data_IF_425681919422
#
_entry.id   IF_425681919422
#
_cell.length_a   1.000
_cell.length_b   1.000
_cell.length_c   1.000
_cell.angle_alpha   90.00
_cell.angle_beta   90.00
_cell.angle_gamma   90.00
#
_symmetry.space_group_name_H-M   'P 1'
#
loop_
_entity.id
_entity.type
_entity.pdbx_description
1 polymer ?
#
# COMPACT_ATOMS: atom_id res chain seq x y z
N UNK A 1 24.24 -56.42 45.64
CA UNK A 1 24.65 -55.07 44.86
C UNK A 1 23.99 -54.83 43.69
N UNK A 2 22.85 -55.83 43.28
CA UNK A 2 22.44 -55.30 42.16
C UNK A 2 20.67 -54.63 41.97
N UNK A 3 20.37 -54.91 43.20
CA UNK A 3 19.23 -53.79 43.89
C UNK A 3 19.38 -52.14 44.08
N UNK A 4 20.63 -52.18 44.03
CA UNK A 4 21.07 -50.32 44.45
C UNK A 4 21.17 -49.49 42.78
N UNK A 5 21.34 -50.47 42.24
CA UNK A 5 21.56 -50.03 40.72
C UNK A 5 19.99 -49.27 39.73
N UNK A 6 19.44 -50.04 40.11
CA UNK A 6 17.73 -50.06 39.34
C UNK A 6 17.48 -48.71 39.89
N UNK A 7 17.37 -48.65 41.04
CA UNK A 7 16.76 -47.44 41.69
C UNK A 7 17.38 -45.98 41.17
N UNK A 8 18.49 -45.79 41.45
CA UNK A 8 19.11 -44.98 40.72
C UNK A 8 18.79 -44.75 39.62
N UNK A 9 18.75 -45.32 38.43
CA UNK A 9 18.51 -45.55 36.95
C UNK A 9 16.89 -45.05 37.09
N UNK A 10 15.87 -45.73 37.44
CA UNK A 10 14.38 -45.18 37.91
C UNK A 10 14.32 -43.57 38.13
N UNK A 11 14.74 -43.51 39.53
CA UNK A 11 14.90 -42.02 39.74
C UNK A 11 15.13 -41.05 38.66
N UNK A 12 16.80 -41.12 38.11
CA UNK A 12 17.32 -40.57 36.58
C UNK A 12 16.32 -40.49 35.57
N UNK A 13 15.47 -41.31 35.27
CA UNK A 13 14.65 -41.36 34.24
C UNK A 13 13.50 -40.39 34.57
N UNK A 14 13.04 -40.64 35.96
CA UNK A 14 11.74 -39.72 36.52
C UNK A 14 12.14 -38.34 36.81
N UNK A 15 13.32 -38.09 37.06
CA UNK A 15 13.60 -36.63 36.93
C UNK A 15 14.01 -36.05 35.52
N UNK A 16 14.81 -36.92 34.38
CA UNK A 16 15.01 -36.82 33.34
C UNK A 16 13.42 -36.20 32.64
N UNK A 17 12.50 -37.37 32.98
CA UNK A 17 11.42 -36.80 31.61
C UNK A 17 10.59 -35.76 32.40
N UNK A 18 10.27 -35.61 34.23
CA UNK A 18 9.83 -34.11 35.01
C UNK A 18 10.55 -32.94 34.25
N UNK A 19 11.89 -33.21 33.70
CA UNK A 19 12.42 -31.46 33.53
C UNK A 19 12.08 -31.44 32.08
N UNK A 20 11.77 -32.63 31.35
CA UNK A 20 11.61 -32.68 29.96
C UNK A 20 9.95 -31.78 29.49
N UNK A 21 8.69 -32.84 30.52
CA UNK A 21 7.60 -31.81 30.69
C UNK A 21 7.38 -30.69 30.98
N UNK A 22 8.46 -29.99 32.36
CA UNK A 22 8.72 -29.00 32.76
C UNK A 22 8.99 -28.02 31.45
N UNK A 23 10.23 -28.58 30.55
CA UNK A 23 10.53 -27.60 29.24
C UNK A 23 9.44 -27.62 28.42
N UNK A 24 8.64 -29.03 28.39
CA UNK A 24 7.47 -28.80 27.01
C UNK A 24 6.55 -27.48 27.87
N UNK A 25 6.18 -27.76 28.96
CA UNK A 25 5.18 -26.89 29.73
C UNK A 25 5.46 -25.39 29.43
N UNK A 26 6.34 -24.94 29.75
CA UNK A 26 7.48 -24.06 29.84
C UNK A 26 7.57 -22.94 28.09
N UNK A 27 7.93 -24.45 27.94
CA UNK A 27 7.90 -23.53 26.11
C UNK A 27 6.62 -23.49 24.83
N UNK A 28 5.84 -23.72 26.38
CA UNK A 28 4.56 -23.30 25.49
C UNK A 28 5.06 -22.19 24.88
N UNK A 29 4.85 -21.91 23.82
CA UNK A 29 4.14 -20.74 22.79
C UNK A 29 3.34 -20.54 23.24
N UNK A 30 2.65 -19.03 24.60
CA UNK A 30 1.62 -18.58 24.57
C UNK A 30 0.61 -18.36 23.33
N UNK A 31 -0.44 -19.65 23.16
CA UNK A 31 -1.35 -19.34 22.27
C UNK A 31 -1.75 -18.28 22.40
N UNK A 32 -1.53 -17.35 21.95
CA UNK A 32 -2.01 -15.96 21.69
C UNK A 32 -3.43 -15.57 20.82
N UNK A 33 -4.39 -16.77 21.47
CA UNK A 33 -5.62 -16.55 21.22
C UNK A 33 -6.26 -15.61 22.00
N UNK A 34 -5.44 -14.42 22.23
CA UNK A 34 -6.88 -13.34 22.12
C UNK A 34 -6.81 -12.89 20.62
N UNK A 35 -8.44 -13.35 20.05
CA UNK A 35 -9.31 -12.52 19.08
C UNK A 35 -9.03 -11.12 19.61
N UNK A 36 -7.67 -10.18 19.13
CA UNK A 36 -7.71 -8.72 18.82
C UNK A 36 -9.22 -8.25 18.58
N UNK A 37 -9.39 -7.69 19.32
CA UNK A 37 -10.48 -6.69 18.72
C UNK A 37 -10.81 -5.75 17.92
N UNK A 38 -10.64 -6.19 16.52
CA UNK A 38 -10.69 -5.44 15.51
C UNK A 38 -12.69 -5.32 15.71
N UNK A 39 -12.84 -6.42 16.16
CA UNK A 39 -14.42 -6.03 16.78
C UNK A 39 -14.62 -4.81 17.83
N UNK A 40 -13.55 -4.34 18.61
CA UNK A 40 -14.07 -3.12 19.41
C UNK A 40 -13.81 -1.68 17.89
N UNK A 41 -13.02 -1.67 17.44
CA UNK A 41 -13.51 -0.34 16.59
C UNK A 41 -13.76 -0.54 15.45
N UNK A 42 -14.39 -1.70 14.80
CA UNK A 42 -15.88 -2.14 14.12
C UNK A 42 -17.18 -1.94 14.93
N UNK A 43 -16.89 -2.63 16.27
CA UNK A 43 -18.50 -2.42 16.90
C UNK A 43 -18.58 -0.62 17.50
N UNK A 44 -17.61 0.15 17.55
CA UNK A 44 -18.34 1.66 16.90
C UNK A 44 -18.85 2.22 15.99
N UNK A 45 -19.25 1.77 15.16
CA UNK A 45 -19.51 1.83 13.98
C UNK A 45 -20.80 0.95 13.52
N UNK A 46 -21.51 2.60 13.11
CA UNK A 46 -23.35 1.89 13.05
C UNK A 46 -23.36 0.70 11.89
N UNK A 47 -23.61 -0.28 12.06
CA UNK A 47 -23.91 -1.29 10.98
C UNK A 47 -24.48 -1.20 9.52
N UNK A 48 -25.60 -0.02 10.13
CA UNK A 48 -26.14 0.47 8.72
C UNK A 48 -25.26 1.65 7.71
N UNK A 49 -24.22 2.02 8.20
CA UNK A 49 -23.36 2.61 7.43
C UNK A 49 -22.28 1.49 6.95
N UNK A 50 -21.88 0.89 6.83
CA UNK A 50 -21.33 -0.28 6.28
C UNK A 50 -21.92 -0.84 5.06
N UNK A 51 -21.63 -0.74 3.65
CA UNK A 51 -21.53 -1.73 2.74
C UNK A 51 -21.72 -3.31 3.30
N UNK A 52 -22.71 -3.99 2.68
CA UNK A 52 -22.45 -5.35 2.40
C UNK A 52 -21.10 -5.87 1.20
N UNK A 53 -20.43 -6.32 2.25
CA UNK A 53 -19.38 -6.41 1.43
C UNK A 53 -18.85 -8.03 1.28
N UNK A 54 -19.38 -8.70 0.84
CA UNK A 54 -19.89 -10.10 0.46
C UNK A 54 -18.15 -10.75 -0.11
N UNK A 55 -17.60 -11.56 0.91
CA UNK A 55 -15.91 -11.96 0.72
C UNK A 55 -15.13 -11.32 1.61
N UNK A 56 -15.44 -10.39 2.31
CA UNK A 56 -14.21 -9.63 3.24
C UNK A 56 -13.85 -10.23 4.34
N UNK A 57 -14.55 -10.97 5.01
CA UNK A 57 -14.44 -11.84 6.29
C UNK A 57 -13.27 -12.80 5.68
N UNK A 58 -13.10 -13.48 4.00
CA UNK A 58 -11.96 -13.94 4.21
C UNK A 58 -10.22 -13.03 3.49
N UNK A 59 -10.21 -11.46 3.38
CA UNK A 59 -9.38 -11.45 3.52
C UNK A 59 -9.06 -10.61 4.85
N UNK A 60 -7.69 -10.10 4.80
CA UNK A 60 -6.85 -10.04 5.94
C UNK A 60 -6.17 -8.59 5.55
N UNK A 61 -6.65 -7.57 6.29
CA UNK A 61 -5.55 -6.40 5.45
C UNK A 61 -4.76 -5.96 6.68
N UNK A 62 -3.69 -5.54 5.76
CA UNK A 62 -2.06 -5.97 6.18
C UNK A 62 -1.69 -4.03 5.81
N UNK A 63 -1.84 -3.39 6.82
CA UNK A 63 -1.70 -1.56 6.23
C UNK A 63 -0.23 -1.59 7.09
N UNK A 64 0.75 -1.00 6.52
CA UNK A 64 1.72 -0.88 6.57
C UNK A 64 2.20 0.63 6.43
N UNK A 65 2.91 1.12 8.25
CA UNK A 65 3.30 2.59 8.43
C UNK A 65 4.68 2.85 9.15
N UNK A 66 5.61 3.89 9.37
CA UNK A 66 6.15 4.04 10.20
C UNK A 66 5.84 5.12 11.63
N UNK A 67 6.67 5.32 12.58
CA UNK A 67 6.38 5.38 13.75
C UNK A 67 6.48 7.48 13.62
N UNK A 68 7.46 7.93 12.58
CA UNK A 68 7.24 8.74 12.32
C UNK A 68 5.87 9.64 11.72
N UNK A 69 5.29 8.49 11.15
CA UNK A 69 3.60 8.93 10.41
C UNK A 69 2.39 8.55 11.08
N UNK A 70 2.97 7.44 11.67
CA UNK A 70 1.31 6.61 12.36
C UNK A 70 0.12 7.57 12.61
N UNK A 71 1.12 8.64 13.90
CA UNK A 71 -0.03 9.19 14.63
C UNK A 71 -0.90 10.12 13.71
N UNK A 72 0.11 10.31 12.54
CA UNK A 72 -0.51 11.59 11.29
C UNK A 72 -1.68 11.12 10.76
N UNK A 73 -1.28 9.86 9.89
CA UNK A 73 -1.45 8.80 8.77
C UNK A 73 -3.08 7.96 9.35
N UNK A 74 -2.54 7.18 10.31
CA UNK A 74 -3.01 6.16 10.84
C UNK A 74 -5.10 6.28 10.82
N UNK A 75 -5.16 7.37 11.76
CA UNK A 75 -6.31 7.50 12.25
C UNK A 75 -7.77 7.80 11.22
N UNK A 76 -7.20 8.39 9.82
CA UNK A 76 -8.37 8.47 9.09
C UNK A 76 -8.63 6.99 8.53
N UNK A 77 -7.91 6.09 8.88
CA UNK A 77 -8.25 5.01 8.01
C UNK A 77 -9.55 4.00 9.19
N UNK A 78 -9.55 4.13 10.45
CA UNK A 78 -10.40 3.64 11.31
C UNK A 78 -11.77 4.24 10.94
N UNK A 79 -11.56 5.92 10.13
CA UNK A 79 -13.05 6.36 10.08
C UNK A 79 -13.45 6.57 8.43
N UNK A 80 -12.58 5.77 8.33
CA UNK A 80 -12.54 5.81 6.10
C UNK A 80 -12.58 3.81 5.65
N UNK A 81 -11.19 4.14 5.37
CA UNK A 81 -11.02 2.77 4.53
C UNK A 81 -10.87 1.72 5.57
N UNK A 82 -10.70 1.61 6.79
CA UNK A 82 -10.69 0.63 7.92
C UNK A 82 -12.10 -0.04 8.89
N UNK A 83 -12.70 1.16 8.44
CA UNK A 83 -13.79 1.32 9.34
C UNK A 83 -15.09 0.20 8.90
N UNK A 84 -15.03 -0.41 7.82
CA UNK A 84 -15.54 -1.63 7.95
C UNK A 84 -15.48 -2.98 7.37
N UNK A 85 -14.12 -3.15 7.66
CA UNK A 85 -13.03 -4.46 7.70
C UNK A 85 -13.17 -5.09 8.57
N UNK A 86 -13.43 -6.30 8.46
CA UNK A 86 -13.79 -7.10 9.72
C UNK A 86 -12.33 -7.45 10.31
N UNK A 87 -11.28 -7.53 9.65
CA UNK A 87 -10.24 -8.18 9.67
C UNK A 87 -8.97 -7.48 8.89
N UNK A 88 -8.16 -6.85 10.30
CA UNK A 88 -7.25 -5.94 9.22
C UNK A 88 -6.29 -6.22 10.40
N UNK A 89 -4.75 -5.97 10.43
CA UNK A 89 -3.47 -5.65 11.23
C UNK A 89 -3.33 -4.45 10.84
N UNK A 90 -1.72 -3.77 11.81
CA UNK A 90 -1.23 -2.42 10.86
C UNK A 90 0.10 -2.82 11.90
N UNK A 91 0.76 -2.74 10.87
CA UNK A 91 2.36 -2.97 11.54
C UNK A 91 3.09 -1.31 11.02
N UNK A 92 3.94 -1.33 12.36
CA UNK A 92 5.13 -0.38 11.98
C UNK A 92 6.70 -0.47 12.54
N UNK A 93 6.91 -0.18 12.64
CA UNK A 93 8.81 0.17 13.78
C UNK A 93 8.44 0.15 14.98
N UNK A 94 7.68 0.48 15.39
CA UNK A 94 7.35 0.39 16.76
C UNK A 94 6.03 0.10 17.23
N UNK A 95 6.21 -0.44 18.51
CA UNK A 95 4.61 -1.21 19.32
C UNK A 95 3.65 0.21 19.94
N UNK A 96 2.97 0.33 19.42
CA UNK A 96 2.08 1.49 20.18
C UNK A 96 0.69 1.08 19.89
N UNK A 97 -0.19 2.19 20.90
CA UNK A 97 -1.84 1.96 20.74
C UNK A 97 -2.18 3.60 20.29
N UNK A 98 -3.05 3.30 18.82
CA UNK A 98 -3.31 4.83 18.22
C UNK A 98 -5.12 4.43 18.02
N UNK A 99 -5.63 5.10 18.97
CA UNK A 99 -6.92 5.36 18.96
C UNK A 99 -8.19 4.06 19.58
N UNK A 100 -7.35 2.78 19.93
CA UNK A 100 -7.66 1.97 21.36
C UNK A 100 -7.17 0.84 20.16
N UNK A 101 -6.40 0.78 19.12
CA UNK A 101 -6.18 -0.02 17.85
C UNK A 101 -4.74 -0.07 18.54
N UNK A 102 -4.65 -1.55 18.00
CA UNK A 102 -2.70 -1.90 18.72
C UNK A 102 -2.06 -2.17 17.31
N UNK A 103 -0.82 -1.43 17.14
CA UNK A 103 -0.19 -1.45 16.39
C UNK A 103 1.30 -2.08 16.56
N UNK A 104 1.33 -2.81 15.58
CA UNK A 104 2.36 -4.05 16.15
C UNK A 104 3.56 -3.74 15.24
N UNK A 105 4.69 -4.37 16.38
CA UNK A 105 6.05 -3.78 15.82
C UNK A 105 6.35 -5.46 14.61
N UNK A 106 6.74 -4.43 13.01
CA UNK A 106 6.79 -5.44 12.01
C UNK A 106 8.28 -6.51 12.41
N UNK A 107 9.43 -5.55 12.84
CA UNK A 107 10.64 -5.96 13.24
C UNK A 107 11.21 -7.00 14.39
N UNK A 108 10.03 -6.95 15.43
CA UNK A 108 10.11 -7.74 16.74
C UNK A 108 10.53 -9.02 16.51
N UNK A 109 10.42 -9.74 15.58
CA UNK A 109 10.95 -11.13 15.86
C UNK A 109 12.27 -11.38 14.92
N UNK A 110 12.84 -10.04 14.09
CA UNK A 110 14.30 -9.79 13.52
C UNK A 110 15.45 -10.32 14.59
N UNK A 111 16.25 -11.39 13.50
CA UNK A 111 17.47 -11.82 14.52
C UNK A 111 18.11 -10.50 15.36
N UNK A 112 18.21 -10.42 16.68
CA UNK A 112 18.88 -9.34 17.45
C UNK A 112 20.27 -9.35 16.91
N UNK A 113 21.62 -10.22 16.22
CA UNK A 113 22.71 -9.43 15.62
C UNK A 113 22.08 -8.60 14.43
N UNK A 114 21.64 -9.06 13.43
CA UNK A 114 20.75 -7.67 12.96
C UNK A 114 20.75 -6.52 13.29
N UNK A 115 19.63 -6.81 14.32
CA UNK A 115 19.33 -5.68 14.79
C UNK A 115 20.68 -4.68 15.92
N UNK A 116 21.51 -5.32 16.06
CA UNK A 116 22.89 -4.86 17.19
C UNK A 116 23.98 -4.43 16.04
N UNK A 117 24.02 -4.44 14.91
CA UNK A 117 24.85 -4.51 14.30
C UNK A 117 24.52 -3.63 12.39
N UNK A 118 23.40 -3.48 12.54
CA UNK A 118 23.33 -3.11 10.61
C UNK A 118 22.76 -1.53 11.15
N UNK A 119 23.53 -0.55 10.61
CA UNK A 119 23.00 0.79 11.28
C UNK A 119 21.77 0.78 10.80
N UNK A 120 20.96 0.50 9.65
CA UNK A 120 19.59 1.12 10.24
C UNK A 120 18.91 1.12 10.94
N UNK A 121 19.15 0.00 11.99
CA UNK A 121 18.68 -0.46 12.87
C UNK A 121 18.74 0.93 13.82
N UNK A 122 19.71 1.73 13.83
CA UNK A 122 19.96 2.86 14.88
C UNK A 122 18.85 3.79 15.35
N UNK A 123 17.60 4.04 14.51
CA UNK A 123 16.37 4.54 15.00
C UNK A 123 15.54 3.82 15.80
N UNK A 124 15.12 2.66 15.22
CA UNK A 124 14.58 1.09 16.03
C UNK A 124 14.93 0.94 17.50
N UNK A 125 16.63 0.84 17.50
CA UNK A 125 17.41 0.80 18.89
C UNK A 125 16.78 1.81 20.17
N UNK A 126 16.63 2.91 19.78
CA UNK A 126 16.67 3.98 19.62
C UNK A 126 15.34 3.82 20.91
N UNK A 127 14.27 4.02 19.70
CA UNK A 127 12.90 3.69 20.07
C UNK A 127 12.60 2.50 21.31
N UNK A 128 13.19 1.10 21.10
CA UNK A 128 13.34 0.49 21.98
C UNK A 128 13.56 0.95 23.38
N UNK A 129 14.37 1.51 23.57
CA UNK A 129 15.16 2.26 24.84
C UNK A 129 14.41 3.08 25.45
N UNK A 130 13.41 3.95 24.52
CA UNK A 130 13.43 5.57 25.08
C UNK A 130 12.02 5.49 24.60
N UNK A 131 11.44 4.93 24.14
CA UNK A 131 9.83 4.98 23.48
C UNK A 131 10.08 6.27 22.46
N UNK A 132 8.52 6.82 22.20
CA UNK A 132 8.68 7.67 21.01
C UNK A 132 9.71 9.00 21.96
N UNK A 133 10.00 9.03 22.73
CA UNK A 133 11.18 9.92 22.96
C UNK A 133 12.22 9.87 22.50
N UNK A 134 12.21 8.62 22.16
CA UNK A 134 13.60 8.61 21.36
C UNK A 134 13.92 9.47 19.70
N UNK A 135 12.85 9.87 19.73
CA UNK A 135 12.63 10.18 18.68
C UNK A 135 13.26 12.04 18.22
N UNK A 136 13.77 11.82 17.11
CA UNK A 136 14.79 13.35 17.00
C UNK A 136 14.13 14.53 16.01
N UNK A 137 14.22 15.73 15.56
CA UNK A 137 13.93 16.08 14.80
C UNK A 137 14.39 15.67 12.93
N UNK A 138 15.26 15.20 13.04
CA UNK A 138 16.23 14.77 11.90
C UNK A 138 15.44 13.04 11.19
N UNK A 139 14.58 12.57 12.61
CA UNK A 139 13.70 11.32 12.03
C UNK A 139 12.44 11.88 10.97
N UNK A 140 11.88 13.19 11.17
CA UNK A 140 10.91 13.69 10.80
C UNK A 140 11.54 14.03 9.19
N UNK A 141 12.61 13.97 9.10
CA UNK A 141 13.28 14.83 7.93
C UNK A 141 12.71 14.31 6.53
N UNK A 142 11.59 15.19 5.83
CA UNK A 142 10.94 14.98 4.24
C UNK A 142 11.86 15.50 3.37
N UNK A 143 12.83 14.68 2.65
CA UNK A 143 13.37 14.87 1.85
C UNK A 143 12.59 14.28 0.37
N UNK A 144 13.04 14.81 -0.64
CA UNK A 144 12.16 14.63 -2.10
C UNK A 144 12.79 13.08 -2.23
N UNK A 145 11.84 12.25 -2.90
CA UNK A 145 12.17 10.95 -3.62
C UNK A 145 13.17 11.00 -4.50
N UNK A 146 13.97 10.11 -4.74
CA UNK A 146 15.17 10.66 -5.78
C UNK A 146 14.83 8.76 -6.21
N UNK A 147 15.71 8.49 -7.52
CA UNK A 147 15.44 6.89 -7.55
C UNK A 147 16.05 6.04 -6.83
N UNK A 148 16.30 6.13 -5.67
CA UNK A 148 17.01 4.79 -4.49
C UNK A 148 16.08 5.84 -3.52
N UNK A 149 14.71 6.56 -3.54
CA UNK A 149 13.88 6.85 -2.56
C UNK A 149 14.59 7.61 -1.39
N UNK A 150 14.44 7.63 -0.21
CA UNK A 150 15.15 8.54 0.80
C UNK A 150 15.45 8.00 1.74
N UNK A 151 17.63 7.85 0.98
CA UNK A 151 18.81 7.44 1.48
C UNK A 151 19.31 8.05 3.03
N UNK A 152 18.60 8.75 3.30
CA UNK A 152 18.92 9.84 4.18
C UNK A 152 18.06 10.36 5.81
N UNK A 153 16.73 9.80 5.26
CA UNK A 153 15.87 9.66 6.01
C UNK A 153 15.78 7.83 7.01
N UNK A 154 15.62 7.90 8.50
CA UNK A 154 16.09 6.84 9.01
C UNK A 154 14.92 6.00 9.10
N UNK A 155 13.21 6.51 9.34
CA UNK A 155 12.38 5.66 8.75
C UNK A 155 12.27 4.82 7.84
N UNK A 156 12.58 5.73 6.62
CA UNK A 156 12.50 4.92 5.07
C UNK A 156 14.01 3.77 4.72
N UNK A 157 14.81 3.99 5.75
CA UNK A 157 15.98 2.69 5.67
C UNK A 157 15.34 1.58 6.37
N UNK A 158 14.09 1.76 7.39
CA UNK A 158 14.09 0.90 8.51
C UNK A 158 12.85 -0.07 7.55
N UNK A 159 12.33 0.82 6.95
CA UNK A 159 10.83 -0.27 5.71
C UNK A 159 11.66 -1.25 4.69
N UNK A 160 12.30 -1.04 4.45
CA UNK A 160 12.95 -2.65 3.59
C UNK A 160 12.56 -3.77 4.53
N UNK A 161 13.25 -3.63 5.67
CA UNK A 161 13.10 -4.56 6.89
C UNK A 161 11.62 -5.65 7.04
N UNK A 162 10.82 -4.53 7.27
CA UNK A 162 9.91 -4.64 7.00
C UNK A 162 8.65 -5.62 6.61
N UNK A 163 9.27 -5.84 5.38
CA UNK A 163 8.24 -6.63 4.08
C UNK A 163 8.01 -8.11 4.77
N UNK A 164 9.34 -8.99 4.75
CA UNK A 164 9.54 -10.01 5.56
C UNK A 164 8.85 -10.80 6.47
N UNK A 165 9.65 -9.88 7.35
CA UNK A 165 8.66 -10.41 8.88
C UNK A 165 7.31 -10.19 8.96
N UNK A 166 6.49 -8.98 8.43
CA UNK A 166 5.15 -8.47 7.90
C UNK A 166 4.32 -9.81 7.42
N UNK A 167 4.77 -9.92 6.34
CA UNK A 167 4.50 -11.60 5.82
C UNK A 167 4.21 -12.60 6.53
N UNK A 168 5.26 -12.87 7.20
CA UNK A 168 5.01 -13.81 8.33
C UNK A 168 3.94 -13.69 9.12
N UNK A 169 4.20 -12.58 10.11
CA UNK A 169 3.67 -12.15 11.34
C UNK A 169 2.23 -11.82 10.71
N UNK A 170 1.27 -12.16 9.56
CA UNK A 170 0.34 -11.78 8.90
C UNK A 170 -0.32 -13.14 8.68
N UNK A 171 0.40 -14.00 8.23
CA UNK A 171 0.03 -15.44 8.17
C UNK A 171 -0.36 -15.80 9.68
N UNK A 172 0.50 -15.76 10.17
CA UNK A 172 0.81 -16.22 11.40
C UNK A 172 -1.09 -16.10 12.31
N UNK A 173 -1.16 -14.43 12.31
CA UNK A 173 -2.48 -13.84 12.78
C UNK A 173 -3.71 -14.28 12.19
N UNK A 174 -3.62 -14.68 10.93
CA UNK A 174 -4.70 -15.39 10.53
C UNK A 174 -4.32 -16.50 9.06
N UNK A 175 -4.07 -17.46 9.61
CA UNK A 175 -3.91 -19.04 8.76
C UNK A 175 -4.92 -19.03 7.51
N UNK A 176 -5.85 -18.79 8.14
CA UNK A 176 -7.23 -19.07 7.21
C UNK A 176 -7.74 -18.05 6.57
N UNK A 177 -6.89 -16.82 6.45
CA UNK A 177 -7.67 -15.70 4.96
C UNK A 177 -7.27 -16.49 3.69
N UNK A 178 -8.22 -15.97 2.70
CA UNK A 178 -8.23 -16.44 0.84
C UNK A 178 -7.21 -15.42 0.67
N UNK A 179 -6.99 -14.31 0.92
CA UNK A 179 -6.57 -13.01 0.26
C UNK A 179 -5.50 -11.85 1.69
N UNK A 180 -4.57 -12.17 1.36
CA UNK A 180 -4.14 -10.82 2.10
C UNK A 180 -3.43 -9.37 1.39
N UNK A 181 -4.21 -8.31 1.69
CA UNK A 181 -4.16 -7.03 1.13
C UNK A 181 -2.99 -6.14 1.64
N UNK A 182 -2.36 -5.97 1.28
CA UNK A 182 -1.36 -5.13 2.29
C UNK A 182 -1.43 -3.46 1.18
N UNK A 183 -1.17 -2.72 2.27
CA UNK A 183 -1.21 -1.42 2.05
C UNK A 183 -0.34 -0.52 2.59
N UNK A 184 -0.14 0.74 2.40
CA UNK A 184 0.26 2.05 3.33
C UNK A 184 -0.50 2.50 4.07
N UNK A 185 -0.38 3.47 4.62
CA UNK A 185 -1.38 4.54 5.44
C UNK A 185 -1.19 5.72 4.29
N UNK A 186 -1.19 5.69 3.51
CA UNK A 186 -1.59 6.64 2.42
C UNK A 186 -1.91 6.00 1.04
N UNK A 187 -2.58 4.93 1.38
CA UNK A 187 -3.24 4.36 0.51
C UNK A 187 -4.51 4.46 0.11
N UNK A 188 -5.30 5.02 -0.11
CA UNK A 188 -6.90 4.36 -0.49
C UNK A 188 -7.07 3.00 -1.35
N UNK A 189 -7.94 2.19 -1.10
CA UNK A 189 -8.25 0.59 -1.31
C UNK A 189 -9.90 1.30 -1.62
N UNK A 190 -10.76 0.93 -2.58
CA UNK A 190 -11.94 0.32 -2.91
C UNK A 190 -12.27 -0.96 -2.04
N UNK A 191 -12.87 -1.31 -1.40
CA UNK A 191 -13.12 -2.44 -1.07
C UNK A 191 -14.21 -3.63 -2.05
N UNK A 192 -15.54 -2.28 -2.36
CA UNK A 192 -16.31 -3.47 -3.31
C UNK A 192 -15.76 -3.55 -5.00
N UNK A 193 -14.72 -2.49 -4.99
CA UNK A 193 -14.30 -2.83 -6.23
C UNK A 193 -13.14 -3.95 -6.26
N UNK A 194 -12.51 -3.96 -5.05
CA UNK A 194 -11.53 -5.00 -5.55
C UNK A 194 -11.71 -6.82 -4.74
N UNK A 195 -13.24 -6.73 -4.26
CA UNK A 195 -13.94 -7.88 -3.86
C UNK A 195 -14.32 -8.57 -5.03
N UNK A 196 -14.58 -7.68 -5.93
CA UNK A 196 -15.13 -8.10 -7.75
C UNK A 196 -14.14 -8.27 -8.20
N UNK A 197 -12.77 -7.71 -8.00
CA UNK A 197 -11.66 -7.95 -9.07
C UNK A 197 -11.17 -9.70 -8.70
N UNK A 198 -11.22 -9.31 -7.48
CA UNK A 198 -10.50 -11.01 -6.87
C UNK A 198 -11.56 -12.18 -7.15
N UNK A 199 -12.76 -11.82 -7.40
CA UNK A 199 -13.66 -12.96 -7.74
C UNK A 199 -13.67 -13.76 -8.99
N UNK A 200 -12.29 -12.83 -9.39
CA UNK A 200 -11.98 -13.48 -10.88
C UNK A 200 -10.84 -14.42 -10.85
N UNK A 201 -10.10 -14.79 -9.89
CA UNK A 201 -8.71 -15.44 -9.61
C UNK A 201 -9.31 -16.58 -8.76
N UNK A 202 -8.80 -17.90 -8.44
CA UNK A 202 -8.70 -19.20 -7.62
C UNK A 202 -7.87 -18.86 -6.39
N UNK A 203 -8.68 -18.40 -4.90
CA UNK A 203 -7.61 -18.20 -3.52
C UNK A 203 -6.99 -19.22 -3.54
N UNK A 204 -6.96 -20.84 -4.13
CA UNK A 204 -6.78 -21.73 -3.96
C UNK A 204 -5.16 -21.94 -4.38
N UNK A 205 -4.80 -21.47 -5.61
CA UNK A 205 -3.68 -21.20 -6.44
C UNK A 205 -2.85 -20.00 -5.95
N UNK A 206 -1.29 -20.30 -5.88
CA UNK A 206 -0.58 -19.36 -5.70
C UNK A 206 -0.86 -18.22 -6.72
N UNK A 207 -1.50 -16.73 -6.22
CA UNK A 207 -1.19 -15.43 -6.62
C UNK A 207 -0.42 -14.49 -5.92
N UNK A 208 0.79 -13.74 -6.05
CA UNK A 208 0.99 -12.38 -6.33
C UNK A 208 0.68 -10.91 -7.25
N UNK A 209 -0.01 -10.17 -6.88
CA UNK A 209 -1.05 -9.38 -7.86
C UNK A 209 -0.62 -7.81 -7.25
N UNK A 210 -0.34 -7.04 -7.90
CA UNK A 210 0.17 -5.46 -7.78
C UNK A 210 0.81 -4.86 -9.36
N UNK A 211 0.71 -3.59 -8.92
CA UNK A 211 1.21 -2.55 -9.51
C UNK A 211 3.24 -3.19 -10.18
N UNK A 212 3.09 -3.21 -11.63
CA UNK A 212 4.88 -3.68 -11.72
C UNK A 212 5.71 -2.35 -11.68
N UNK A 213 6.71 -2.80 -10.80
CA UNK A 213 7.87 -2.12 -10.67
C UNK A 213 9.23 -2.71 -11.18
N UNK A 214 10.26 -2.51 -11.29
CA UNK A 214 11.33 -3.16 -11.79
C UNK A 214 12.58 -2.45 -11.21
N UNK A 215 13.38 -2.84 -10.49
CA UNK A 215 14.57 -2.94 -10.15
C UNK A 215 15.73 -3.96 -10.56
N UNK A 216 16.75 -3.65 -11.24
CA UNK A 216 17.43 -4.61 -12.03
C UNK A 216 16.66 -5.70 -12.90
N UNK A 217 16.87 -6.88 -12.17
CA UNK A 217 16.34 -7.90 -13.21
C UNK A 217 15.29 -8.63 -12.26
N UNK A 218 14.76 -7.98 -10.78
CA UNK A 218 13.44 -7.97 -10.26
C UNK A 218 12.49 -7.23 -10.64
N UNK A 219 11.07 -8.30 -10.70
CA UNK A 219 9.83 -7.58 -11.40
C UNK A 219 9.33 -7.67 -10.36
N UNK A 220 8.55 -6.81 -9.66
CA UNK A 220 7.79 -7.06 -8.14
C UNK A 220 6.12 -5.71 -8.12
N UNK A 221 5.58 -5.93 -7.16
CA UNK A 221 4.37 -5.47 -6.62
C UNK A 221 4.88 -3.75 -6.00
N UNK A 222 4.80 -2.86 -6.72
CA UNK A 222 5.20 -1.72 -6.20
C UNK A 222 4.51 -1.68 -4.48
N UNK A 223 5.02 -1.61 -3.31
CA UNK A 223 4.40 -1.60 -2.39
C UNK A 223 3.31 -0.37 -1.86
N UNK A 224 3.64 1.06 -2.02
CA UNK A 224 2.58 1.91 -1.71
C UNK A 224 1.33 1.93 -2.61
N UNK A 225 1.39 1.22 -3.92
CA UNK A 225 -0.08 1.04 -4.90
C UNK A 225 -0.84 -0.14 -4.20
N UNK A 226 -0.38 -1.04 -3.20
CA UNK A 226 -1.39 -1.78 -2.50
C UNK A 226 -0.70 -2.59 -3.27
N UNK A 227 -0.62 -4.62 -3.02
CA UNK A 227 -0.62 -5.74 -3.60
C UNK A 227 -1.53 -6.61 -2.73
N UNK A 228 -2.22 -7.49 -3.51
CA UNK A 228 -2.68 -9.06 -2.98
C UNK A 228 -1.40 -10.16 -2.95
N UNK A 229 -1.42 -10.85 -2.29
CA UNK A 229 -1.49 -12.31 -1.91
C UNK A 229 -2.20 -13.24 -1.85
N UNK A 230 -2.51 -14.49 -2.14
CA UNK A 230 -3.25 -15.03 -1.61
C UNK A 230 -2.62 -16.28 -0.43
N UNK A 231 -3.53 -16.90 -0.36
CA UNK A 231 -3.00 -17.64 0.75
C UNK A 231 -1.76 -18.43 0.72
N UNK A 232 -1.97 -19.82 -0.62
CA UNK A 232 -0.72 -20.46 -0.75
C UNK A 232 0.39 -19.61 -0.99
N UNK A 233 0.17 -18.47 -1.39
CA UNK A 233 2.17 -17.65 -1.78
C UNK A 233 2.19 -16.93 -0.69
N UNK A 234 1.36 -16.39 -0.10
CA UNK A 234 1.59 -16.30 1.63
C UNK A 234 2.58 -17.53 2.05
N UNK A 235 2.08 -18.58 1.88
CA UNK A 235 3.06 -19.94 2.83
C UNK A 235 4.34 -20.49 1.88
N UNK A 236 3.88 -20.14 0.86
CA UNK A 236 5.28 -20.12 -0.04
C UNK A 236 6.27 -19.01 -0.20
N UNK A 237 6.15 -17.81 0.53
CA UNK A 237 6.80 -17.03 0.80
C UNK A 237 7.32 -17.20 1.83
N UNK A 238 6.54 -17.17 3.35
CA UNK A 238 6.82 -17.67 4.59
C UNK A 238 8.23 -18.57 4.63
N UNK A 239 7.67 -19.56 4.14
CA UNK A 239 8.49 -21.09 4.07
C UNK A 239 10.01 -20.77 3.14
N UNK A 240 9.86 -20.01 2.08
CA UNK A 240 11.14 -19.73 1.77
C UNK A 240 12.37 -18.31 2.73
N UNK A 241 11.25 -17.73 3.54
CA UNK A 241 12.42 -16.58 4.37
C UNK A 241 12.19 -17.41 5.37
N UNK A 242 11.78 -18.32 5.68
CA UNK A 242 12.38 -19.14 7.12
C UNK A 242 13.61 -20.03 6.61
N UNK A 243 13.46 -20.65 5.74
CA UNK A 243 14.61 -21.64 4.90
C UNK A 243 15.98 -20.59 5.10
N UNK A 244 16.03 -19.85 3.84
CA UNK A 244 16.93 -18.89 3.90
C UNK A 244 16.80 -17.46 4.69
N UNK A 245 16.54 -17.24 5.70
CA UNK A 245 16.80 -16.34 6.78
C UNK A 245 17.87 -15.41 6.97
N UNK A 246 19.22 -15.87 6.86
CA UNK A 246 20.35 -14.91 7.05
C UNK A 246 20.71 -15.21 5.51
N UNK A 247 20.68 -15.29 4.57
CA UNK A 247 20.95 -15.31 3.15
C UNK A 247 19.88 -14.26 2.77
N UNK A 248 18.74 -13.91 2.90
CA UNK A 248 17.35 -13.01 2.52
C UNK A 248 17.76 -11.48 3.04
N UNK A 249 17.98 -11.82 4.66
CA UNK A 249 18.68 -10.97 5.93
C UNK A 249 20.15 -10.18 5.04
N UNK A 250 21.07 -10.57 4.76
CA UNK A 250 22.02 -10.20 3.83
C UNK A 250 21.74 -9.45 2.94
N UNK A 251 21.18 -10.25 2.16
CA UNK A 251 20.27 -9.46 0.71
C UNK A 251 19.61 -8.21 1.26
N UNK A 252 18.48 -8.29 2.29
CA UNK A 252 17.57 -6.90 2.30
C UNK A 252 18.68 -5.76 3.05
N UNK A 253 20.01 -5.74 3.67
CA UNK A 253 20.51 -5.24 4.05
C UNK A 253 21.55 -4.06 2.98
N UNK A 254 21.69 -5.32 1.86
CA UNK A 254 22.84 -4.63 0.52
C UNK A 254 21.44 -3.96 -0.22
N UNK A 255 20.17 -4.05 -0.25
CA UNK A 255 19.06 -3.55 -1.21
C UNK A 255 18.50 -2.51 -0.56
N UNK A 256 17.76 -1.40 -1.10
CA UNK A 256 17.23 -0.19 -0.67
C UNK A 256 15.61 -0.36 -0.54
N UNK A 257 14.87 -1.39 -1.61
CA UNK A 257 13.30 -1.63 -1.71
C UNK A 257 13.01 -3.14 -0.70
N UNK A 258 12.01 -2.92 0.18
CA UNK A 258 11.53 -4.24 0.54
C UNK A 258 10.72 -4.78 -0.21
N UNK A 259 9.96 -4.20 -0.83
CA UNK A 259 8.83 -4.71 -1.62
C UNK A 259 9.73 -5.69 -3.24
N UNK A 260 11.24 -4.60 -3.45
CA UNK A 260 11.57 -5.86 -3.92
C UNK A 260 12.71 -6.74 -3.36
N UNK A 261 12.28 -6.88 -2.49
CA UNK A 261 13.25 -8.03 -1.85
C UNK A 261 11.42 -9.30 -1.78
N UNK A 262 10.84 -9.10 -1.40
CA UNK A 262 9.43 -9.77 -1.28
C UNK A 262 8.99 -10.21 -2.78
N UNK A 263 9.11 -9.33 -3.98
CA UNK A 263 8.77 -9.94 -4.77
C UNK A 263 10.25 -10.92 -5.29
N UNK A 264 11.70 -10.58 -4.67
CA UNK A 264 12.84 -11.50 -5.05
C UNK A 264 12.00 -13.16 -4.40
N UNK A 265 11.85 -12.94 -3.05
CA UNK A 265 11.36 -14.13 -2.32
C UNK A 265 10.09 -15.00 -3.09
N UNK A 266 9.09 -14.43 -3.07
CA UNK A 266 7.76 -14.88 -4.07
C UNK A 266 8.63 -15.37 -5.29
N UNK A 267 9.02 -14.72 -6.16
CA UNK A 267 9.87 -15.56 -7.42
C UNK A 267 10.67 -16.91 -7.43
N UNK A 268 11.34 -16.72 -6.30
CA UNK A 268 12.38 -17.81 -6.05
C UNK A 268 11.62 -18.88 -5.45
N UNK A 269 9.95 -18.83 -4.87
CA UNK A 269 9.42 -19.57 -4.48
C UNK A 269 8.18 -20.20 -5.69
N UNK A 270 8.40 -19.76 -6.93
CA UNK A 270 8.04 -19.84 -7.92
C UNK A 270 6.36 -18.97 -8.03
N UNK A 271 6.19 -18.03 -7.55
CA UNK A 271 4.79 -16.84 -7.63
C UNK A 271 5.42 -15.87 -8.14
N UNK A 272 4.95 -15.40 -9.52
CA UNK A 272 5.34 -14.62 -10.66
C UNK A 272 4.21 -13.73 -10.01
N UNK A 273 4.78 -12.45 -10.38
CA UNK A 273 3.89 -11.05 -10.37
C UNK A 273 2.68 -11.33 -11.30
N UNK A 274 1.34 -11.07 -11.05
CA UNK A 274 0.49 -10.76 -11.75
C UNK A 274 -0.10 -9.32 -12.13
N UNK A 275 0.35 -8.62 -13.43
CA UNK A 275 0.53 -7.22 -13.70
C UNK A 275 -1.00 -6.51 -13.03
N UNK A 276 -0.86 -5.63 -12.48
CA UNK A 276 -2.34 -4.96 -12.48
C UNK A 276 -2.32 -3.56 -12.58
N UNK A 277 -1.65 -3.01 -13.42
CA UNK A 277 -1.19 -1.68 -13.73
C UNK A 277 -2.88 -1.49 -14.85
N UNK A 278 -3.74 -0.98 -15.01
CA UNK A 278 -3.88 0.44 -13.99
C UNK A 278 -4.54 0.18 -12.87
N UNK A 279 -5.33 -1.11 -12.44
CA UNK A 279 -6.07 -1.20 -11.16
C UNK A 279 -5.87 -1.03 -9.80
N UNK A 280 -4.20 -1.13 -9.82
CA UNK A 280 -3.99 -0.47 -8.45
C UNK A 280 -2.98 0.54 -9.09
N UNK A 281 -2.70 1.63 -8.92
CA UNK A 281 -1.96 3.32 -8.73
C UNK A 281 -1.44 2.87 -7.77
N UNK A 282 0.13 3.58 -8.40
CA UNK A 282 0.96 4.51 -8.04
C UNK A 282 0.53 5.81 -7.74
N UNK A 283 -0.07 6.40 -8.25
CA UNK A 283 -0.25 7.83 -8.13
C UNK A 283 -1.68 8.48 -7.33
N UNK A 284 -1.40 9.72 -6.97
CA UNK A 284 -2.66 10.18 -6.75
C UNK A 284 -3.58 10.72 -7.30
N UNK A 285 -4.44 10.84 -7.46
CA UNK A 285 -5.79 10.73 -8.31
C UNK A 285 -5.85 11.74 -9.26
N UNK A 286 -5.17 13.28 -8.64
CA UNK A 286 -4.63 14.15 -9.34
C UNK A 286 -3.78 13.91 -11.15
N UNK A 287 -2.86 13.17 -10.42
CA UNK A 287 -1.81 12.71 -11.24
C UNK A 287 -1.77 11.45 -12.60
N UNK A 288 -2.45 10.74 -12.39
CA UNK A 288 -3.07 10.00 -13.43
C UNK A 288 -3.94 10.55 -14.42
N UNK A 289 -3.05 9.84 -15.87
CA UNK A 289 -4.23 10.20 -16.89
C UNK A 289 -5.23 9.02 -17.20
N UNK A 290 -6.40 8.98 -17.72
CA UNK A 290 -7.44 8.42 -17.60
C UNK A 290 -7.41 8.04 -19.37
N UNK A 291 -6.66 8.95 -19.96
CA UNK A 291 -7.14 8.76 -21.68
C UNK A 291 -5.94 8.56 -22.28
N UNK A 292 -4.60 8.09 -21.20
CA UNK A 292 -3.43 7.88 -21.87
C UNK A 292 -3.08 6.57 -21.80
N UNK A 293 -2.23 5.78 -22.90
CA UNK A 293 -2.00 4.67 -22.78
C UNK A 293 -0.64 4.48 -21.94
N UNK A 294 -0.80 3.28 -21.16
CA UNK A 294 0.42 2.95 -20.06
C UNK A 294 0.29 1.30 -20.07
N UNK A 295 1.77 0.89 -20.49
CA UNK A 295 1.52 -0.71 -20.49
C UNK A 295 0.57 -1.41 -21.64
N UNK A 296 0.52 -0.74 -22.45
CA UNK A 296 -0.41 -1.34 -23.90
C UNK A 296 -2.08 -1.16 -22.86
N UNK A 297 -2.32 -0.59 -22.10
CA UNK A 297 -3.82 -0.59 -21.79
C UNK A 297 -3.79 1.05 -21.32
N UNK A 298 -5.06 1.15 -21.55
CA UNK A 298 -6.09 2.67 -21.00
C UNK A 298 -6.62 2.82 -19.98
N UNK A 299 -6.62 3.40 -18.94
CA UNK A 299 -7.36 3.20 -17.03
C UNK A 299 -8.70 3.46 -17.66
N UNK A 300 -9.26 3.78 -18.36
CA UNK A 300 -10.40 5.03 -18.67
C UNK A 300 -11.95 3.61 -18.14
N UNK A 301 -11.43 2.70 -18.86
CA UNK A 301 -12.69 1.42 -18.60
C UNK A 301 -12.14 0.44 -17.51
N UNK A 302 -11.18 0.66 -16.85
CA UNK A 302 -10.42 -0.74 -15.84
C UNK A 302 -11.01 0.11 -14.34
N UNK A 303 -11.43 -0.49 -13.39
CA UNK A 303 -11.40 -0.54 -12.04
C UNK A 303 -10.43 0.19 -11.51
N UNK A 304 -10.92 0.99 -10.73
CA UNK A 304 -10.12 1.83 -9.42
C UNK A 304 -10.22 1.29 -8.49
N UNK A 305 -9.30 0.30 -8.16
CA UNK A 305 -9.38 0.06 -7.19
C UNK A 305 -8.10 0.71 -6.10
N UNK A 306 -7.49 1.00 -6.40
CA UNK A 306 -6.23 1.72 -5.23
C UNK A 306 -5.94 3.19 -6.02
N UNK A 307 -5.37 3.55 -4.77
CA UNK A 307 -4.63 4.96 -5.10
C UNK A 307 -3.14 5.32 -4.06
N UNK A 308 -2.43 5.89 -4.54
CA UNK A 308 -0.81 5.68 -3.60
C UNK A 308 -0.99 7.48 -3.81
N UNK A 309 -0.04 7.82 -2.20
CA UNK A 309 0.50 8.94 -2.08
C UNK A 309 -0.75 10.22 -2.04
N UNK A 310 -1.57 9.67 -1.02
CA UNK A 310 -2.99 10.38 -0.89
C UNK A 310 -2.46 11.39 0.65
N UNK A 311 -2.87 12.21 0.60
CA UNK A 311 -3.07 13.37 1.86
C UNK A 311 -4.29 12.51 2.46
N UNK A 312 -4.57 12.56 3.72
CA UNK A 312 -5.92 12.58 4.49
C UNK A 312 -6.98 12.79 3.99
N UNK A 313 -6.96 14.26 3.55
CA UNK A 313 -8.29 15.14 2.96
C UNK A 313 -8.43 13.85 1.31
N UNK A 314 -7.51 13.68 0.74
CA UNK A 314 -8.22 12.99 -0.51
C UNK A 314 -8.34 11.08 -0.17
N UNK A 315 -8.08 11.04 0.89
CA UNK A 315 -8.72 9.54 1.52
C UNK A 315 -10.07 10.04 2.02
N UNK A 316 -10.29 10.99 2.41
CA UNK A 316 -11.62 11.55 2.95
C UNK A 316 -12.83 11.68 2.03
N UNK A 317 -12.13 12.36 0.82
CA UNK A 317 -12.74 12.89 -0.49
C UNK A 317 -13.41 11.56 -0.91
N UNK A 318 -12.01 10.54 -1.40
CA UNK A 318 -12.38 9.37 -2.22
C UNK A 318 -13.74 8.53 -1.00
N UNK A 319 -13.09 8.50 0.21
CA UNK A 319 -14.39 7.67 0.87
C UNK A 319 -15.90 8.35 0.83
N UNK A 320 -16.06 9.92 1.02
CA UNK A 320 -17.18 10.62 1.01
C UNK A 320 -17.40 10.09 -0.59
N UNK A 321 -16.92 10.24 -1.65
CA UNK A 321 -17.26 10.01 -3.28
C UNK A 321 -18.24 8.58 -3.23
N UNK A 322 -17.18 7.68 -3.12
CA UNK A 322 -17.54 5.83 -2.84
C UNK A 322 -19.26 5.78 -1.72
N UNK A 323 -19.45 6.76 -0.82
CA UNK A 323 -20.76 6.37 -0.50
C UNK A 323 -21.87 7.06 -0.89
N UNK A 324 -21.34 8.13 -1.42
CA UNK A 324 -22.94 8.64 -2.69
C UNK A 324 -22.67 7.88 -3.26
N UNK A 325 -22.05 7.58 -4.30
CA UNK A 325 -22.24 6.67 -4.84
C UNK A 325 -22.95 5.49 -5.23
N UNK A 326 -22.54 4.80 -3.87
CA UNK A 326 -23.54 3.71 -3.48
C UNK A 326 -24.91 4.02 -3.33
N UNK A 327 -25.17 5.03 -3.13
CA UNK A 327 -26.87 5.55 -3.17
C UNK A 327 -27.09 5.81 -4.31
N UNK A 328 -26.68 6.36 -5.16
CA UNK A 328 -27.30 6.58 -6.57
C UNK A 328 -26.71 5.15 -7.51
N UNK A 329 -26.33 4.36 -7.12
CA UNK A 329 -26.16 3.08 -8.47
C UNK A 329 -25.66 1.87 -7.67
N UNK A 330 -26.69 0.68 -8.05
CA UNK A 330 -26.75 -0.50 -7.32
C UNK A 330 -24.51 -1.35 -8.21
N UNK A 331 -24.29 -0.40 -9.02
CA UNK A 331 -23.08 -1.06 -9.44
C UNK A 331 -21.76 -1.01 -8.18
N UNK A 332 -21.79 -1.84 -8.00
CA UNK A 332 -20.12 -1.73 -6.93
C UNK A 332 -18.92 -1.17 -7.35
N UNK A 333 -18.61 -1.64 -8.86
CA UNK A 333 -17.24 -1.68 -9.44
C UNK A 333 -17.34 0.08 -10.12
N UNK A 334 -16.24 0.34 -9.29
CA UNK A 334 -15.82 1.62 -9.23
C UNK A 334 -14.78 1.70 -10.50
N UNK A 335 -14.65 2.49 -11.29
CA UNK A 335 -14.21 2.46 -12.99
C UNK A 335 -13.23 4.02 -12.38
N UNK A 336 -12.54 3.71 -13.55
CA UNK A 336 -11.04 5.22 -13.74
C UNK A 336 -12.11 6.39 -14.65
N UNK A 337 -13.09 6.21 -15.03
CA UNK A 337 -13.72 7.23 -15.96
C UNK A 337 -14.75 7.81 -14.99
N UNK A 338 -15.21 7.44 -13.77
CA UNK A 338 -16.58 8.04 -12.63
C UNK A 338 -15.44 8.80 -11.82
N UNK A 339 -14.45 7.90 -11.46
CA UNK A 339 -13.74 8.78 -10.92
C UNK A 339 -12.81 10.20 -11.34
N UNK A 340 -12.58 10.30 -12.95
CA UNK A 340 -12.48 11.02 -13.50
C UNK A 340 -13.79 12.18 -13.64
N UNK A 341 -14.80 11.45 -14.02
CA UNK A 341 -15.94 12.57 -14.18
C UNK A 341 -16.20 13.41 -13.04
N UNK A 342 -16.51 12.58 -12.04
CA UNK A 342 -16.55 13.36 -10.32
C UNK A 342 -15.74 13.75 -9.68
N UNK A 343 -14.89 13.17 -9.43
CA UNK A 343 -13.54 13.66 -8.88
C UNK A 343 -12.87 14.95 -9.47
N UNK A 344 -12.34 14.58 -10.63
CA UNK A 344 -11.37 15.05 -11.59
C UNK A 344 -12.08 16.42 -12.53
N UNK A 345 -12.56 16.17 -13.40
CA UNK A 345 -13.31 16.79 -14.39
C UNK A 345 -13.90 18.12 -13.64
N UNK A 346 -14.76 17.99 -12.70
CA UNK A 346 -15.21 19.30 -11.78
C UNK A 346 -14.03 20.06 -11.01
N UNK A 347 -12.96 19.75 -10.99
CA UNK A 347 -12.13 20.52 -10.61
C UNK A 347 -11.34 21.03 -11.86
N UNK A 348 -11.55 20.89 -12.66
CA UNK A 348 -10.73 21.43 -14.00
C UNK A 348 -11.29 23.14 -14.16
N UNK A 349 -10.56 24.10 -14.69
CA UNK A 349 -10.97 25.39 -14.86
C UNK A 349 -10.16 26.39 -15.73
N UNK A 350 -10.84 26.84 -16.81
CA UNK A 350 -9.69 27.84 -17.95
C UNK A 350 -8.22 28.34 -17.47
N UNK A 351 -8.28 28.53 -15.72
CA UNK A 351 -6.96 28.99 -15.06
C UNK A 351 -7.01 28.58 -13.92
N UNK A 352 -5.88 28.05 -13.15
CA UNK A 352 -6.03 27.47 -11.89
C UNK A 352 -4.58 28.18 -11.28
N UNK A 353 -4.09 29.06 -10.31
CA UNK A 353 -2.81 29.59 -10.19
C UNK A 353 -2.46 28.69 -8.89
N UNK A 354 -1.43 28.93 -8.31
CA UNK A 354 -0.39 27.74 -7.43
C UNK A 354 -0.61 26.47 -7.97
N UNK A 355 -0.51 25.84 -9.01
CA UNK A 355 -1.30 24.51 -9.65
C UNK A 355 -0.54 24.38 -10.63
N UNK A 356 0.20 23.06 -10.80
CA UNK A 356 0.87 22.32 -11.83
C UNK A 356 0.15 21.28 -12.36
N UNK A 357 -0.55 21.49 -13.46
CA UNK A 357 -1.54 20.34 -13.84
C UNK A 357 -0.59 19.36 -14.33
N UNK A 358 1.18 19.13 -14.59
CA UNK A 358 1.90 18.07 -15.14
C UNK A 358 2.32 18.14 -16.81
N UNK A 359 1.94 19.46 -16.78
CA UNK A 359 1.85 19.00 -19.09
C UNK A 359 3.26 19.15 -19.30
N UNK A 360 3.65 18.34 -20.04
CA UNK A 360 5.10 17.84 -20.26
C UNK A 360 5.10 17.95 -21.99
N UNK A 361 4.65 18.51 -23.06
CA UNK A 361 5.20 18.96 -24.40
C UNK A 361 5.53 20.57 -24.64
N UNK A 362 7.24 20.30 -24.17
CA UNK A 362 7.83 21.65 -24.32
C UNK A 362 7.34 22.84 -25.32
N UNK A 363 7.37 24.26 -25.37
CA UNK A 363 7.65 25.20 -25.93
C UNK A 363 8.50 26.54 -25.85
N UNK A 364 9.80 26.44 -25.67
CA UNK A 364 10.91 27.10 -25.36
C UNK A 364 10.47 28.84 -25.92
N UNK A 365 10.37 28.51 -26.94
CA UNK A 365 9.63 30.07 -27.53
C UNK A 365 8.63 30.60 -26.71
N UNK A 366 7.57 29.76 -26.26
CA UNK A 366 6.53 30.46 -25.44
C UNK A 366 6.60 30.54 -24.23
N UNK A 367 6.90 32.17 -23.81
CA UNK A 367 6.97 32.60 -22.25
C UNK A 367 6.14 33.42 -21.39
N UNK A 368 4.91 33.43 -21.87
CA UNK A 368 3.86 33.67 -21.47
C UNK A 368 2.66 33.28 -21.26
N UNK A 369 2.03 33.01 -19.72
CA UNK A 369 0.87 32.48 -19.90
C UNK A 369 -0.37 32.39 -21.18
N UNK A 370 -0.44 33.86 -21.34
CA UNK A 370 -1.31 34.26 -22.57
C UNK A 370 -1.10 33.20 -23.91
N UNK A 371 0.14 33.67 -24.45
CA UNK A 371 0.72 32.86 -25.54
C UNK A 371 0.14 31.43 -25.90
N UNK A 372 0.31 31.26 -23.89
CA UNK A 372 0.70 29.50 -24.02
C UNK A 372 -1.17 28.98 -23.58
N UNK A 373 -2.20 29.85 -23.55
CA UNK A 373 -3.20 29.70 -23.50
C UNK A 373 -3.90 29.76 -25.03
N UNK A 374 -3.44 30.92 -25.68
CA UNK A 374 -3.29 30.89 -27.33
C UNK A 374 -2.97 29.93 -28.02
N UNK A 375 -2.06 29.17 -27.81
CA UNK A 375 -1.61 28.05 -28.61
C UNK A 375 -1.84 26.72 -28.36
N UNK A 376 -2.48 26.36 -26.89
CA UNK A 376 -3.06 25.21 -26.72
C UNK A 376 -4.74 25.27 -26.82
N UNK A 377 -5.52 26.42 -26.78
CA UNK A 377 -6.91 27.05 -27.58
C UNK A 377 -7.11 26.74 -28.74
N UNK A 378 -6.34 26.72 -29.55
CA UNK A 378 -6.00 26.93 -31.19
C UNK A 378 -5.54 25.74 -31.81
N UNK A 379 -5.52 24.31 -30.96
CA UNK A 379 -4.82 23.28 -31.44
C UNK A 379 -6.67 22.60 -30.69
N UNK A 380 -6.65 21.91 -31.33
CA UNK A 380 -7.78 20.11 -30.99
C UNK A 380 -7.62 18.89 -30.00
N UNK A 381 -6.14 19.42 -29.79
CA UNK A 381 -5.48 18.08 -29.66
C UNK A 381 -5.11 18.55 -28.53
N UNK A 382 -5.37 20.16 -27.88
CA UNK A 382 -4.54 20.24 -26.61
C UNK A 382 -5.62 20.46 -25.80
N UNK A 383 -5.73 19.41 -24.09
CA UNK A 383 -6.60 19.89 -23.05
C UNK A 383 -6.06 20.38 -22.08
N UNK A 384 -4.88 20.75 -22.16
CA UNK A 384 -3.86 21.62 -21.10
C UNK A 384 -2.81 22.17 -21.40
N UNK A 385 -2.61 23.37 -20.16
CA UNK A 385 -1.43 24.03 -20.63
C UNK A 385 -0.85 24.78 -19.24
N UNK A 386 0.31 25.28 -18.79
CA UNK A 386 1.23 25.36 -17.96
C UNK A 386 2.48 26.25 -18.24
N UNK A 387 2.46 27.41 -17.38
CA UNK A 387 4.09 27.76 -17.50
C UNK A 387 4.60 27.43 -15.90
N UNK A 388 5.97 26.54 -16.29
CA UNK A 388 6.94 26.42 -15.33
C UNK A 388 8.16 27.34 -15.59
N UNK A 389 9.07 28.01 -14.86
CA UNK A 389 10.43 28.67 -15.01
C UNK A 389 9.92 29.59 -16.45
N UNK A 390 9.07 30.18 -16.79
CA UNK A 390 8.87 30.98 -18.03
C UNK A 390 8.87 30.49 -19.21
N UNK A 391 8.43 29.18 -18.88
CA UNK A 391 8.42 28.23 -20.02
C UNK A 391 6.76 27.60 -20.32
N UNK A 392 6.44 27.56 -21.66
CA UNK A 392 5.37 27.31 -21.55
C UNK A 392 4.88 25.83 -22.16
N UNK A 393 4.41 24.91 -21.27
CA UNK A 393 4.10 23.27 -21.71
C UNK A 393 2.95 23.09 -21.99
N UNK A 394 2.46 22.00 -22.74
CA UNK A 394 0.64 21.78 -23.30
C UNK A 394 0.75 20.17 -22.78
N UNK A 395 -0.50 19.85 -22.80
CA UNK A 395 -1.05 17.94 -22.82
C UNK A 395 -2.17 17.74 -23.60
N UNK A 396 -1.93 16.61 -24.15
CA UNK A 396 -2.82 16.32 -25.21
C UNK A 396 -3.80 15.63 -24.27
N UNK A 397 -3.77 15.41 -22.81
CA UNK A 397 -4.45 14.83 -22.28
C UNK A 397 -4.78 15.34 -21.00
N UNK A 398 -6.13 15.42 -20.37
CA UNK A 398 -6.53 16.44 -18.96
C UNK A 398 -5.93 15.67 -18.01
N UNK A 399 -5.33 16.15 -16.59
CA UNK A 399 -4.82 15.41 -15.89
C UNK A 399 -4.62 17.01 -14.64
N UNK A 400 -5.68 16.31 -13.60
CA UNK A 400 -5.63 17.68 -12.23
C UNK A 400 -4.44 18.34 -11.77
N UNK A 401 -3.24 17.14 -11.93
CA UNK A 401 -2.08 17.75 -11.25
C UNK A 401 -2.04 17.75 -10.00
N UNK A 402 -0.86 18.72 -9.56
CA UNK A 402 -0.59 18.62 -7.71
C UNK A 402 -0.89 20.02 -7.46
N UNK A 403 -0.48 20.84 -6.47
CA UNK A 403 -0.49 21.92 -5.94
C UNK A 403 1.52 22.91 -5.62
N UNK A 404 1.37 23.77 -6.69
CA UNK A 404 2.34 24.51 -6.99
C UNK A 404 2.65 25.56 -6.95
N UNK A 405 3.03 26.34 -5.79
CA UNK A 405 3.15 27.77 -5.73
C UNK A 405 3.90 28.87 -6.50
N UNK A 406 4.63 28.38 -7.04
CA UNK A 406 5.42 28.73 -8.21
C UNK A 406 5.10 28.99 -10.19
N UNK A 407 3.56 28.08 -9.95
CA UNK A 407 3.00 27.32 -10.95
C UNK A 407 1.50 28.14 -11.38
N UNK A 408 1.07 28.07 -12.46
CA UNK A 408 -0.19 28.43 -13.71
C UNK A 408 -0.61 27.77 -14.22
N UNK A 409 -1.51 27.11 -14.35
CA UNK A 409 -2.12 26.18 -15.32
C UNK A 409 -3.34 26.63 -15.38
N UNK A 410 -3.75 25.91 -17.19
CA UNK A 410 -5.01 26.22 -17.47
C UNK A 410 -5.66 24.70 -18.30
N UNK A 411 -6.98 24.40 -18.29
CA UNK A 411 -7.37 23.22 -19.09
C UNK A 411 -8.30 24.02 -20.03
N UNK A 412 -8.43 23.61 -21.50
CA UNK A 412 -9.20 23.80 -22.66
C UNK A 412 -10.50 22.70 -22.87
N UNK A 413 -11.28 23.00 -21.43
CA UNK A 413 -12.72 22.36 -21.08
C UNK A 413 -13.24 21.88 -22.69
N UNK A 414 -13.76 22.90 -23.61
CA UNK A 414 -14.69 22.40 -25.03
C UNK A 414 -13.18 21.24 -25.64
N UNK A 415 -12.38 21.22 -25.28
CA UNK A 415 -11.45 19.41 -25.89
C UNK A 415 -11.89 18.87 -25.40
N UNK A 416 -11.88 18.98 -23.69
CA UNK A 416 -11.95 17.61 -22.83
C UNK A 416 -13.09 17.09 -23.05
N UNK A 417 -14.58 18.16 -23.14
CA UNK A 417 -15.37 17.70 -23.02
C UNK A 417 -16.00 16.74 -24.41
N UNK A 418 -15.37 17.13 -25.51
CA UNK A 418 -15.08 16.45 -26.68
C UNK A 418 -14.38 14.64 -26.87
N UNK A 419 -13.29 14.91 -25.81
CA UNK A 419 -12.26 13.48 -25.10
C UNK A 419 -13.47 12.59 -24.61
N UNK A 420 -14.48 13.15 -23.64
CA UNK A 420 -15.29 12.45 -22.85
C UNK A 420 -16.23 12.04 -23.80
N UNK A 421 -16.88 12.61 -24.57
CA UNK A 421 -17.97 11.99 -25.82
C UNK A 421 -17.42 11.30 -26.71
N UNK A 422 -16.22 11.08 -27.16
CA UNK A 422 -15.65 10.26 -27.63
C UNK A 422 -15.25 9.02 -27.05
N UNK A 423 -14.83 9.15 -26.00
CA UNK A 423 -14.37 7.62 -24.48
C UNK A 423 -15.27 6.69 -25.28
N UNK A 424 -14.74 5.39 -24.35
CA UNK A 424 -15.57 4.13 -24.30
C UNK A 424 -16.81 4.34 -23.72
N UNK A 425 -17.98 4.18 -24.04
CA UNK A 425 -19.19 3.78 -22.66
C UNK A 425 -18.76 2.93 -21.63
N UNK A 426 -17.82 1.61 -21.80
CA UNK A 426 -17.29 0.82 -20.97
C UNK A 426 -18.60 -0.09 -20.46
N UNK A 427 -19.32 -0.38 -21.13
CA UNK A 427 -20.96 -1.24 -20.73
C UNK A 427 -19.86 -2.77 -20.02
N UNK A 428 -18.88 -3.06 -20.01
CA UNK A 428 -18.27 -3.84 -18.91
C UNK A 428 -17.35 -3.11 -18.48
N UNK A 429 -16.10 -3.54 -17.23
CA UNK A 429 -15.32 -3.48 -16.70
C UNK A 429 -14.32 -4.06 -17.66
N UNK A 430 -13.12 -3.80 -17.60
CA UNK A 430 -11.95 -4.57 -18.44
C UNK A 430 -11.13 -4.69 -16.67
N UNK A 431 -11.19 -6.00 -16.50
CA UNK A 431 -10.66 -5.87 -14.87
C UNK A 431 -9.08 -6.90 -15.41
N UNK A 432 -8.75 -6.75 -16.55
CA UNK A 432 -7.39 -7.42 -17.33
C UNK A 432 -6.94 -8.44 -17.19
N UNK A 433 -8.54 -9.53 -16.79
CA UNK A 433 -7.89 -11.42 -16.89
C UNK A 433 -8.53 -11.84 -17.42
#
# INVERSE_FOLDING_TARGET
>A
MVLRRSRRIAILSSLLGLFLLYHFVSFRPELYSRTYDAAAAAAAADPSECPDLPGMEDVLVVMKTGVTESLDKVPIHFKTTLRCVPNYIIFSDFEEEIEGVKIHDALRTMDSVVKDTVADFDLYNRLREQGRAGLDNSDFADEANSNIGKPNNPGWKLDKWKFLPMVQQALLHKDNAKWYVFMEADTYISWPTLLQWLAHFDPREPHYIGTETQIADVIFAHGGSGFVVSNPAMQLATNEYATRTIELNEYTDWHWAGDCVLGKVLADAGVPLHYSWPILQNSNVGELDEFAKGFYRKPWCFPAVGFHHLSKREIQDLHAFEKRRRQETDNPVLLHRDVFKELIYPELSNVRDSWDNLSDQEHPTINTFHECQILCAGSRHCAQFVIRDGICFTGETPRLGVSNPAVRSGWVLSNIDRMIDKAPRCSRPDFGV
#
